data_IF_445892152352
#
_entry.id   IF_445892152352
#
_cell.length_a   1.000
_cell.length_b   1.000
_cell.length_c   1.000
_cell.angle_alpha   90.00
_cell.angle_beta   90.00
_cell.angle_gamma   90.00
#
_symmetry.space_group_name_H-M   'P 1'
#
loop_
_entity.id
_entity.type
_entity.pdbx_description
1 polymer ?
#
# COMPACT_ATOMS: atom_id res chain seq x y z
N UNK A 1 18.09 26.47 0.62
CA UNK A 1 16.77 25.85 1.30
C UNK A 1 17.14 25.56 2.92
N UNK A 2 16.11 26.52 3.81
CA UNK A 2 16.23 25.92 4.92
C UNK A 2 15.55 24.42 5.17
N UNK A 3 16.51 23.60 6.30
CA UNK A 3 15.82 22.64 6.29
C UNK A 3 14.53 22.27 6.92
N UNK A 4 13.60 23.29 6.58
CA UNK A 4 11.99 22.98 7.20
C UNK A 4 11.21 22.85 6.02
N UNK A 5 11.82 23.38 4.66
CA UNK A 5 11.19 23.23 3.40
C UNK A 5 11.25 22.09 1.97
N UNK A 6 12.51 21.01 2.96
CA UNK A 6 12.69 19.51 2.62
C UNK A 6 11.36 19.11 2.75
N UNK A 7 10.79 18.04 1.50
CA UNK A 7 9.31 17.45 1.48
C UNK A 7 10.04 16.20 2.96
N UNK A 8 8.74 15.66 3.11
CA UNK A 8 9.08 14.46 3.97
C UNK A 8 7.90 14.00 4.07
N UNK A 9 7.82 12.74 4.62
CA UNK A 9 6.32 11.86 5.07
C UNK A 9 6.71 10.90 5.71
N UNK A 10 5.59 10.48 6.36
CA UNK A 10 5.13 9.31 7.32
C UNK A 10 3.54 8.53 6.76
N UNK A 11 3.93 7.35 7.06
CA UNK A 11 2.28 5.98 6.46
C UNK A 11 2.33 5.67 8.26
N UNK A 12 1.02 5.91 8.83
CA UNK A 12 0.84 5.50 9.95
C UNK A 12 -0.42 4.24 9.84
N UNK A 13 0.36 2.94 10.47
CA UNK A 13 -0.63 1.95 10.30
C UNK A 13 -1.26 1.32 11.43
N UNK A 14 -2.73 1.41 11.61
CA UNK A 14 -3.05 0.64 12.74
C UNK A 14 -2.78 -0.89 12.98
N UNK A 15 -1.90 -1.16 13.41
CA UNK A 15 -1.19 -2.56 13.37
C UNK A 15 0.06 -2.55 14.03
N UNK A 16 0.49 -3.71 14.90
CA UNK A 16 1.81 -3.52 15.72
C UNK A 16 2.74 -3.88 14.18
N UNK A 17 4.05 -3.43 14.84
CA UNK A 17 5.13 -3.80 13.67
C UNK A 17 5.25 -4.66 13.01
N UNK A 18 4.99 -6.03 13.76
CA UNK A 18 5.28 -7.36 13.06
C UNK A 18 4.05 -8.00 12.26
N UNK A 19 2.73 -7.14 12.74
CA UNK A 19 2.11 -7.16 11.29
C UNK A 19 2.66 -6.54 10.05
N UNK A 20 2.92 -5.06 10.14
CA UNK A 20 3.33 -4.30 9.26
C UNK A 20 4.12 -5.12 8.31
N UNK A 21 5.23 -5.54 9.24
CA UNK A 21 6.35 -6.14 8.22
C UNK A 21 6.71 -6.63 7.22
N UNK A 22 5.58 -7.78 7.04
CA UNK A 22 5.29 -8.61 6.13
C UNK A 22 4.56 -7.77 4.78
N UNK A 23 3.70 -6.98 4.74
CA UNK A 23 2.80 -6.15 3.76
C UNK A 23 3.82 -4.99 3.88
N UNK A 24 4.62 -4.18 4.37
CA UNK A 24 5.02 -3.55 4.17
C UNK A 24 6.50 -3.29 2.65
N UNK A 25 7.09 -4.72 2.41
CA UNK A 25 7.77 -5.37 1.56
C UNK A 25 7.19 -4.95 0.17
N UNK A 26 6.23 -4.88 0.26
CA UNK A 26 4.86 -4.70 -1.14
C UNK A 26 5.46 -3.62 -1.99
N UNK A 27 5.93 -2.45 -1.01
CA UNK A 27 6.79 -0.98 -0.84
C UNK A 27 7.75 -0.83 -2.09
N UNK A 28 8.04 -2.03 -2.03
CA UNK A 28 9.76 -2.23 -2.70
C UNK A 28 10.77 -0.82 -2.90
N UNK A 29 10.46 -0.35 -1.73
CA UNK A 29 11.18 0.50 -1.10
C UNK A 29 11.97 0.57 0.31
N UNK A 30 13.23 0.77 0.87
CA UNK A 30 13.55 0.64 2.24
C UNK A 30 12.46 2.02 2.98
N UNK A 31 12.25 1.27 4.14
CA UNK A 31 11.70 1.80 5.46
C UNK A 31 11.97 1.01 6.82
N UNK A 32 12.08 2.08 7.86
CA UNK A 32 12.20 1.95 9.27
C UNK A 32 10.62 1.81 9.38
N UNK A 33 10.38 0.87 10.02
CA UNK A 33 9.07 0.57 10.93
C UNK A 33 9.46 0.70 12.36
N UNK A 34 8.84 1.54 12.75
CA UNK A 34 8.98 1.30 14.18
C UNK A 34 7.29 1.87 15.16
N UNK A 35 7.28 1.58 16.68
CA UNK A 35 6.27 1.41 17.09
C UNK A 35 5.70 2.78 17.42
N UNK A 36 4.32 3.11 17.41
CA UNK A 36 3.44 4.54 17.15
C UNK A 36 2.34 4.64 17.89
N UNK A 37 2.08 3.37 19.07
CA UNK A 37 1.23 3.45 19.80
C UNK A 37 1.06 1.69 20.05
N UNK A 38 0.37 1.14 21.10
CA UNK A 38 -0.37 0.05 20.75
C UNK A 38 -0.59 -0.52 20.31
N UNK A 39 -1.68 -0.09 19.25
CA UNK A 39 -2.35 -0.80 17.85
C UNK A 39 -1.86 -0.25 16.70
N UNK A 40 -0.44 0.77 16.70
CA UNK A 40 -0.11 1.65 15.73
C UNK A 40 1.64 1.36 15.59
N UNK A 41 1.62 1.74 14.46
CA UNK A 41 2.83 1.35 14.28
C UNK A 41 3.14 2.92 12.67
N UNK A 42 4.49 3.47 12.95
CA UNK A 42 4.94 4.19 11.79
C UNK A 42 5.78 3.84 10.57
N UNK A 43 5.96 4.07 9.66
CA UNK A 43 6.85 3.64 8.40
C UNK A 43 7.54 5.00 8.24
N UNK A 44 8.87 5.31 8.24
CA UNK A 44 9.87 5.71 7.62
C UNK A 44 10.16 5.57 6.50
N UNK A 45 9.93 6.86 5.56
CA UNK A 45 11.00 6.20 4.07
C UNK A 45 12.35 6.54 4.30
N UNK A 46 13.41 5.71 3.34
CA UNK A 46 14.82 5.94 3.76
C UNK A 46 15.18 6.81 2.20
N UNK A 47 14.40 6.50 1.80
CA UNK A 47 14.44 7.04 0.60
C UNK A 47 13.63 8.48 0.08
N UNK A 48 13.85 9.41 -0.87
CA UNK A 48 12.98 10.17 -1.12
C UNK A 48 12.73 10.38 -2.75
N UNK A 49 11.77 8.92 -3.47
CA UNK A 49 11.32 9.28 -4.55
C UNK A 49 10.69 10.31 -4.80
N UNK A 50 10.28 11.17 -4.60
CA UNK A 50 9.71 12.46 -4.49
C UNK A 50 10.73 13.80 -4.95
N UNK A 51 12.39 13.28 -4.77
CA UNK A 51 13.14 14.15 -5.08
C UNK A 51 13.47 14.36 -6.33
N UNK A 52 13.69 15.49 -7.07
CA UNK A 52 14.77 15.17 -8.40
C UNK A 52 13.63 15.53 -9.85
N UNK A 53 12.97 15.67 -9.71
CA UNK A 53 11.32 15.89 -10.98
C UNK A 53 10.62 14.42 -10.88
N UNK A 54 10.61 13.29 -9.80
CA UNK A 54 10.36 12.60 -9.32
C UNK A 54 8.52 12.62 -9.42
N UNK A 55 7.91 11.88 -9.23
CA UNK A 55 6.25 11.98 -8.67
C UNK A 55 6.12 12.61 -7.47
N UNK A 56 4.95 13.35 -7.38
CA UNK A 56 4.86 14.48 -6.36
C UNK A 56 4.69 13.69 -5.04
N UNK A 57 4.96 14.43 -3.59
CA UNK A 57 4.95 13.55 -2.39
C UNK A 57 3.24 12.67 -2.29
N UNK A 58 2.55 13.69 -2.35
CA UNK A 58 0.90 13.13 -1.85
C UNK A 58 1.10 11.85 -3.36
N UNK A 59 1.10 11.99 -3.98
CA UNK A 59 0.77 10.81 -5.01
C UNK A 59 1.58 9.52 -4.83
N UNK A 60 3.00 9.43 -4.36
CA UNK A 60 4.02 8.27 -4.24
C UNK A 60 3.04 7.61 -2.82
N UNK A 61 3.02 8.72 -1.50
CA UNK A 61 2.29 8.34 -0.34
C UNK A 61 1.27 7.52 -0.57
N UNK A 62 -0.16 8.12 -1.48
CA UNK A 62 -1.48 7.69 -1.56
C UNK A 62 -1.41 6.15 -2.14
N UNK A 63 0.01 6.51 -3.18
CA UNK A 63 -0.28 4.84 -4.04
C UNK A 63 0.66 3.66 -2.95
N UNK A 64 1.41 4.15 -2.06
CA UNK A 64 1.85 3.25 -0.93
C UNK A 64 0.63 2.90 0.26
N UNK A 65 0.26 3.63 1.04
CA UNK A 65 -1.10 3.44 1.77
C UNK A 65 -2.15 2.82 1.02
N UNK A 66 -2.43 2.75 -0.26
CA UNK A 66 -3.12 1.93 -1.05
C UNK A 66 -2.84 0.59 -1.06
N UNK A 67 -1.82 -0.03 -1.58
CA UNK A 67 -0.70 -1.06 -1.68
C UNK A 67 -1.01 -1.48 -0.22
N UNK A 68 -0.11 -0.81 1.12
CA UNK A 68 -0.43 -1.89 2.66
C UNK A 68 -2.23 -1.65 2.80
N UNK A 69 -2.81 -0.77 2.07
CA UNK A 69 -4.18 -0.87 3.03
C UNK A 69 -4.98 -2.34 1.87
N UNK A 70 -4.44 -2.66 0.87
CA UNK A 70 -5.43 -3.97 0.35
C UNK A 70 -4.23 -4.68 0.19
N UNK A 71 -3.18 -5.38 1.29
CA UNK A 71 -2.15 -6.42 1.25
C UNK A 71 -2.97 -6.81 2.97
N UNK A 72 -3.23 -5.63 3.56
CA UNK A 72 -4.15 -5.80 5.27
C UNK A 72 -5.33 -5.79 5.43
N UNK A 73 -6.11 -6.40 6.47
CA UNK A 73 -7.23 -5.54 6.65
C UNK A 73 -6.96 -4.09 7.92
N UNK A 74 -6.64 -3.44 7.97
CA UNK A 74 -5.91 -2.49 8.58
C UNK A 74 -5.66 -1.11 7.91
N UNK A 75 -6.32 -0.10 8.58
CA UNK A 75 -6.45 1.44 7.64
C UNK A 75 -5.03 2.17 7.30
N UNK A 76 -4.54 2.76 6.55
CA UNK A 76 -3.58 3.11 6.67
C UNK A 76 -3.21 4.53 6.42
N UNK A 77 -3.32 5.52 6.96
CA UNK A 77 -2.74 6.79 7.16
C UNK A 77 -1.19 7.45 6.59
N UNK A 78 -1.43 8.16 5.38
CA UNK A 78 -0.22 8.72 4.45
C UNK A 78 -0.46 9.61 5.31
N UNK A 79 0.75 10.68 5.67
CA UNK A 79 1.08 11.92 6.02
C UNK A 79 2.33 12.57 5.34
N UNK A 80 1.87 13.53 4.51
CA UNK A 80 3.14 14.28 3.45
C UNK A 80 2.80 15.71 3.75
N UNK A 81 4.11 16.15 3.18
CA UNK A 81 4.41 17.88 3.42
C UNK A 81 5.99 18.28 2.03
N UNK A 82 5.33 18.77 1.88
CA UNK A 82 6.50 20.16 0.82
C UNK A 82 6.78 21.53 1.20
N UNK A 83 7.49 22.26 0.35
CA UNK A 83 7.46 23.79 0.49
C UNK A 83 5.89 23.97 0.24
N UNK A 84 5.13 23.69 -0.56
CA UNK A 84 3.75 24.61 -0.99
C UNK A 84 2.60 23.91 -0.40
N UNK A 85 2.53 22.92 0.06
CA UNK A 85 1.23 21.91 0.29
C UNK A 85 1.78 21.04 1.70
N UNK A 86 0.91 20.75 2.43
CA UNK A 86 0.58 19.30 3.36
C UNK A 86 -0.65 18.94 3.31
N UNK A 87 -0.50 17.62 3.84
CA UNK A 87 -1.81 16.65 3.78
C UNK A 87 -1.85 15.06 4.24
N UNK A 88 -2.69 14.63 4.19
CA UNK A 88 -2.95 13.18 4.40
C UNK A 88 -3.41 12.64 3.33
N UNK A 89 -3.57 11.24 3.29
CA UNK A 89 -4.50 9.85 2.36
C UNK A 89 -5.12 8.82 3.39
N UNK A 90 -5.97 8.45 3.57
CA UNK A 90 -6.62 7.58 4.20
C UNK A 90 -6.61 6.39 3.12
N UNK A 91 -6.30 5.43 3.43
CA UNK A 91 -6.73 3.94 2.11
C UNK A 91 -7.05 2.70 3.34
N UNK A 92 -7.99 2.02 3.16
CA UNK A 92 -8.74 0.90 3.68
C UNK A 92 -9.11 -0.56 2.80
N UNK A 93 -8.44 -1.18 2.55
CA UNK A 93 -9.07 -2.31 1.69
C UNK A 93 -8.90 -1.70 -0.01
N UNK A 94 -10.31 -2.45 -0.04
CA UNK A 94 -10.51 -1.88 -1.64
C UNK A 94 -11.39 -0.68 -1.87
N UNK A 95 -11.33 0.28 -0.95
CA UNK A 95 -11.86 1.11 -1.10
C UNK A 95 -11.23 2.43 -1.33
N UNK A 96 -11.94 3.24 -2.52
CA UNK A 96 -11.26 4.62 -2.78
C UNK A 96 -10.62 5.14 -1.52
N UNK A 97 -9.05 5.63 -2.12
CA UNK A 97 -8.23 6.22 -0.98
C UNK A 97 -8.88 7.62 -0.31
N UNK A 98 -9.35 8.35 0.51
CA UNK A 98 -9.39 9.65 0.85
C UNK A 98 -8.61 10.37 0.90
N UNK A 99 -8.50 11.46 0.52
CA UNK A 99 -7.39 12.73 0.74
C UNK A 99 -7.39 14.22 1.56
N UNK A 100 -7.02 14.78 2.27
CA UNK A 100 -7.39 16.08 2.54
C UNK A 100 -6.13 17.16 2.27
N UNK A 101 -6.08 18.46 2.27
CA UNK A 101 -4.69 19.00 2.08
C UNK A 101 -4.65 20.22 2.41
N UNK A 102 -4.11 21.38 3.02
CA UNK A 102 -3.69 22.45 3.31
C UNK A 102 -2.56 23.32 2.35
N UNK A 103 -2.76 24.06 2.11
CA UNK A 103 -1.86 24.91 1.27
C UNK A 103 -0.81 25.34 2.39
N UNK A 104 0.30 25.73 1.96
CA UNK A 104 1.62 26.43 2.64
C UNK A 104 0.92 26.95 4.06
N UNK A 105 0.42 28.20 3.55
CA UNK A 105 0.00 29.07 4.91
C UNK A 105 -1.60 28.36 5.52
N UNK A 106 -1.92 27.72 5.45
CA UNK A 106 -2.82 26.31 6.19
C UNK A 106 -4.24 26.99 5.34
N UNK A 107 -4.13 27.21 4.73
CA UNK A 107 -5.76 26.89 3.47
C UNK A 107 -5.85 25.91 3.33
N UNK A 108 -7.10 25.64 3.78
CA UNK A 108 -7.86 24.38 3.55
C UNK A 108 -8.10 24.02 1.96
N UNK A 109 -7.75 22.89 1.33
CA UNK A 109 -7.66 23.15 0.15
C UNK A 109 -8.37 21.59 -0.27
N UNK A 110 -8.70 20.15 0.57
CA UNK A 110 -9.69 19.67 0.59
C UNK A 110 -11.04 19.25 0.62
N UNK A 111 -11.71 18.38 0.27
CA UNK A 111 -13.16 18.63 0.63
C UNK A 111 -13.70 18.25 1.87
N UNK A 112 -14.43 19.11 2.52
CA UNK A 112 -14.72 19.29 4.11
C UNK A 112 -15.41 17.13 4.18
N UNK A 113 -16.15 16.74 3.51
CA UNK A 113 -16.62 15.23 3.86
C UNK A 113 -15.53 14.74 3.97
N UNK A 114 -14.13 14.33 3.30
CA UNK A 114 -13.07 13.87 3.69
C UNK A 114 -12.96 13.54 5.03
N UNK A 115 -12.91 14.64 6.06
CA UNK A 115 -12.61 14.63 7.37
C UNK A 115 -13.71 13.73 8.19
N UNK A 116 -14.80 13.64 7.24
CA UNK A 116 -15.99 13.08 8.09
C UNK A 116 -15.91 11.54 7.84
N UNK A 117 -14.96 10.94 6.83
CA UNK A 117 -14.66 9.76 6.46
C UNK A 117 -13.69 9.27 6.97
N UNK A 118 -12.65 10.34 7.35
CA UNK A 118 -11.72 9.89 8.09
C UNK A 118 -11.75 9.33 9.33
N UNK A 119 -12.93 10.34 10.13
CA UNK A 119 -13.71 9.98 11.19
C UNK A 119 -13.74 8.49 11.58
N UNK A 120 -15.14 8.15 10.54
CA UNK A 120 -15.37 7.03 10.25
C UNK A 120 -14.75 5.77 10.34
N UNK A 121 -13.69 6.11 9.34
CA UNK A 121 -12.98 4.67 9.19
C UNK A 121 -11.97 4.87 9.87
N UNK A 122 -11.60 5.40 10.87
CA UNK A 122 -10.24 4.80 12.11
C UNK A 122 -11.39 5.06 12.96
N UNK A 123 -12.40 5.03 12.93
CA UNK A 123 -13.39 5.02 14.48
C UNK A 123 -13.26 5.84 15.43
N UNK A 124 -13.14 7.15 15.06
CA UNK A 124 -13.10 7.93 15.84
C UNK A 124 -14.13 8.31 16.97
N UNK A 125 -13.91 9.21 17.73
CA UNK A 125 -15.07 9.73 18.53
C UNK A 125 -16.33 10.39 17.11
N UNK A 126 -17.71 10.51 17.35
CA UNK A 126 -18.30 11.17 16.28
C UNK A 126 -18.73 12.66 16.57
N UNK A 127 -18.30 12.92 17.59
CA UNK A 127 -18.79 14.07 18.31
C UNK A 127 -17.35 15.17 18.85
N UNK A 128 -16.55 14.60 19.86
CA UNK A 128 -15.63 14.88 20.21
C UNK A 128 -14.15 15.11 19.07
N UNK A 129 -13.71 14.07 18.43
CA UNK A 129 -12.76 14.17 17.32
C UNK A 129 -13.42 14.53 16.21
N UNK A 130 -14.52 14.46 15.78
CA UNK A 130 -15.59 15.03 14.44
C UNK A 130 -15.11 16.32 14.32
N UNK A 131 -15.16 17.34 15.75
CA UNK A 131 -15.57 18.57 15.93
C UNK A 131 -13.88 18.97 15.89
N UNK A 132 -13.06 18.52 15.93
CA UNK A 132 -11.76 18.43 16.54
C UNK A 132 -10.97 18.88 14.77
N UNK A 133 -11.75 17.73 14.37
CA UNK A 133 -11.59 17.46 12.48
C UNK A 133 -11.87 18.84 11.94
N UNK A 134 -13.12 19.45 12.41
CA UNK A 134 -13.61 20.44 11.39
C UNK A 134 -13.09 21.76 11.42
N UNK A 135 -12.78 21.98 12.77
CA UNK A 135 -11.67 22.64 13.56
C UNK A 135 -10.34 23.05 12.37
N UNK A 136 -9.97 22.07 11.97
CA UNK A 136 -8.99 21.80 10.99
C UNK A 136 -9.14 22.27 9.36
N UNK A 137 -10.01 21.86 9.07
CA UNK A 137 -10.90 22.67 7.56
C UNK A 137 -11.47 23.94 8.15
N UNK A 138 -11.52 25.10 8.94
CA UNK A 138 -11.74 26.14 8.92
C UNK A 138 -10.40 26.95 8.58
N UNK A 139 -10.54 28.55 7.76
CA UNK A 139 -9.59 28.96 7.88
C UNK A 139 -8.85 29.64 8.85
N UNK A 140 -7.99 29.48 9.21
CA UNK A 140 -6.93 30.26 10.53
C UNK A 140 -5.80 30.74 9.63
N UNK A 141 -5.40 32.11 9.87
CA UNK A 141 -4.12 32.39 9.04
C UNK A 141 -2.71 32.36 10.10
N UNK A 142 -3.55 31.95 11.11
CA UNK A 142 -1.97 31.61 12.34
C UNK A 142 -1.63 30.37 12.59
N UNK A 143 -1.99 29.56 11.40
CA UNK A 143 -1.59 27.91 11.89
C UNK A 143 -1.20 27.82 10.01
N UNK A 144 0.15 27.28 9.75
CA UNK A 144 0.72 27.02 8.52
C UNK A 144 0.34 25.53 8.28
N UNK A 145 0.38 24.72 7.05
CA UNK A 145 -0.14 23.22 6.89
C UNK A 145 0.91 22.75 7.54
N UNK A 146 1.50 22.70 7.88
CA UNK A 146 2.48 21.70 8.98
C UNK A 146 1.83 21.96 10.40
N UNK A 147 1.53 23.29 10.69
CA UNK A 147 0.68 23.08 12.82
C UNK A 147 -0.50 22.48 12.38
N UNK A 148 -1.31 22.50 10.97
CA UNK A 148 -2.36 21.36 10.70
C UNK A 148 -2.05 19.96 10.71
N UNK A 149 -1.51 19.40 10.10
CA UNK A 149 -1.00 18.22 10.56
C UNK A 149 -0.46 17.65 11.48
N UNK A 150 0.27 18.98 12.57
CA UNK A 150 0.46 18.20 13.96
C UNK A 150 -1.18 18.45 14.57
N UNK A 151 -1.91 19.46 14.24
CA UNK A 151 -3.33 19.09 14.75
C UNK A 151 -4.14 17.92 14.45
N UNK A 152 -3.89 17.56 13.34
CA UNK A 152 -4.33 15.95 12.61
C UNK A 152 -3.81 15.04 14.14
N UNK A 153 -2.58 15.16 13.72
CA UNK A 153 -1.92 13.45 14.82
C UNK A 153 -2.51 14.29 16.64
N UNK A 154 -2.49 15.29 16.99
CA UNK A 154 -3.07 15.28 18.54
C UNK A 154 -4.80 14.93 18.43
N UNK A 155 -5.50 15.29 17.58
CA UNK A 155 -6.43 14.00 17.49
C UNK A 155 -6.67 12.81 17.39
N UNK A 156 -5.42 12.63 16.32
CA UNK A 156 -5.22 10.61 16.66
C UNK A 156 -4.83 10.09 17.91
N UNK A 157 -4.25 11.39 18.68
CA UNK A 157 -3.19 10.49 19.76
C UNK A 157 -4.78 10.18 20.81
N UNK A 158 -5.88 10.60 20.31
CA UNK A 158 -6.89 9.99 21.63
C UNK A 158 -7.34 8.46 21.05
N UNK A 159 -7.08 8.39 19.31
CA UNK A 159 -7.11 7.10 18.65
C UNK A 159 -6.14 5.99 19.37
N UNK A 160 -4.97 6.51 20.09
CA UNK A 160 -3.87 5.67 20.59
C UNK A 160 -2.49 5.86 19.65
N UNK A 161 -2.88 6.91 18.77
CA UNK A 161 -1.12 7.46 18.03
C UNK A 161 -0.37 7.64 18.84
N UNK A 162 0.78 7.24 19.09
CA UNK A 162 1.78 8.02 20.44
C UNK A 162 3.13 7.83 19.25
N UNK A 163 3.59 9.28 18.60
CA UNK A 163 4.68 9.20 17.62
C UNK A 163 6.23 8.73 18.42
N UNK A 164 7.40 8.44 17.90
CA UNK A 164 8.40 8.09 18.91
C UNK A 164 8.78 9.77 19.13
N UNK A 165 9.51 9.85 19.97
CA UNK A 165 10.14 10.90 20.43
C UNK A 165 11.51 11.59 18.93
N UNK A 166 11.10 12.41 18.19
CA UNK A 166 12.02 13.04 16.95
C UNK A 166 11.23 13.03 15.55
N UNK A 167 10.03 12.16 15.50
CA UNK A 167 9.42 11.20 14.59
C UNK A 167 8.18 12.90 14.53
N UNK A 168 8.22 13.75 13.93
CA UNK A 168 7.31 15.54 14.24
C UNK A 168 7.28 15.28 12.73
N UNK A 169 5.90 15.39 12.43
CA UNK A 169 5.26 15.95 10.85
C UNK A 169 5.49 17.44 10.67
N UNK A 170 6.29 17.29 9.90
CA UNK A 170 7.07 19.06 9.30
C UNK A 170 7.82 18.89 8.99
N UNK A 171 8.83 17.78 10.03
CA UNK A 171 10.56 17.67 9.56
C UNK A 171 11.02 17.09 8.23
N UNK A 172 12.15 17.50 8.00
CA UNK A 172 12.83 17.14 6.68
C UNK A 172 12.85 15.01 6.56
N UNK A 173 12.73 15.19 5.77
CA UNK A 173 13.10 12.90 5.64
C UNK A 173 14.51 13.02 5.93
N UNK A 174 15.14 13.76 6.33
CA UNK A 174 16.24 13.14 6.42
C UNK A 174 16.89 13.06 8.01
N UNK A 175 16.13 14.11 8.92
CA UNK A 175 15.41 14.58 10.23
C UNK A 175 15.03 13.06 10.75
N UNK A 176 13.50 12.74 9.91
CA UNK A 176 13.05 12.26 10.49
C UNK A 176 13.78 10.40 10.62
N UNK A 177 14.67 10.52 9.22
CA UNK A 177 15.21 8.85 9.44
C UNK A 177 16.32 8.75 10.25
N UNK A 178 16.98 10.22 10.37
CA UNK A 178 17.86 9.81 11.64
C UNK A 178 17.39 9.70 13.38
N UNK A 179 16.29 10.32 13.45
CA UNK A 179 15.36 9.97 14.78
C UNK A 179 14.94 8.83 14.73
N UNK A 180 14.51 7.82 13.33
CA UNK A 180 14.10 6.83 13.78
C UNK A 180 15.00 5.69 13.46
N UNK A 181 16.35 6.08 12.78
CA UNK A 181 17.67 5.34 13.26
C UNK A 181 18.28 5.21 14.58
N UNK A 182 18.32 5.92 15.67
CA UNK A 182 19.01 6.37 16.92
C UNK A 182 17.64 5.39 17.60
N UNK A 183 16.43 4.70 17.23
CA UNK A 183 15.58 4.36 18.16
C UNK A 183 16.02 2.40 18.41
N UNK A 184 15.96 1.63 19.49
CA UNK A 184 16.19 0.87 19.87
C UNK A 184 15.23 -0.31 19.23
N UNK A 185 14.32 0.04 19.06
CA UNK A 185 13.00 -0.61 18.67
C UNK A 185 12.89 -0.91 17.02
N UNK A 186 13.66 0.02 16.02
CA UNK A 186 13.92 0.03 14.74
C UNK A 186 13.81 -1.38 14.24
N UNK A 187 12.80 -1.77 12.86
CA UNK A 187 12.78 -2.46 12.15
C UNK A 187 13.39 -2.09 10.96
N UNK A 188 14.07 -2.53 10.39
CA UNK A 188 14.63 -2.31 8.90
C UNK A 188 13.34 -3.07 7.97
N UNK A 189 12.84 -2.43 6.94
CA UNK A 189 11.87 -3.33 6.17
C UNK A 189 12.86 -2.91 4.71
N UNK A 190 13.75 -3.81 4.33
CA UNK A 190 14.17 -4.32 3.01
C UNK A 190 13.17 -4.40 1.57
N UNK A 191 13.89 -3.09 0.63
CA UNK A 191 12.90 -2.48 -0.19
C UNK A 191 13.03 -4.23 -1.16
N UNK A 192 12.62 -4.61 -1.34
CA UNK A 192 12.24 -6.08 -2.17
C UNK A 192 13.46 -6.30 -3.49
N UNK A 193 14.42 -6.74 -2.99
CA UNK A 193 15.15 -7.76 -4.04
C UNK A 193 13.80 -9.33 -3.75
N UNK A 194 12.95 -9.01 -4.19
CA UNK A 194 11.44 -9.57 -4.22
C UNK A 194 11.93 -11.27 -4.73
N UNK A 195 12.75 -11.21 -5.73
CA UNK A 195 13.33 -11.95 -6.62
C UNK A 195 14.26 -13.10 -5.81
N UNK A 196 14.51 -12.99 -5.00
CA UNK A 196 15.26 -14.16 -3.89
C UNK A 196 14.54 -14.73 -2.80
N UNK A 197 13.85 -13.85 -2.56
CA UNK A 197 12.59 -14.40 -1.22
C UNK A 197 11.86 -15.36 -1.93
N UNK A 198 10.86 -14.68 -3.06
CA UNK A 198 10.00 -15.57 -3.91
C UNK A 198 10.87 -17.11 -4.68
N UNK A 199 11.85 -16.48 -5.11
CA UNK A 199 12.90 -18.13 -5.60
C UNK A 199 12.93 -19.01 -4.26
N UNK A 200 13.34 -18.22 -2.83
CA UNK A 200 13.25 -19.55 -1.60
C UNK A 200 11.97 -19.82 -1.04
N UNK A 201 10.56 -19.27 -1.67
CA UNK A 201 9.69 -19.79 -1.36
C UNK A 201 9.02 -20.76 -2.49
N UNK A 202 9.11 -19.96 -3.61
CA UNK A 202 9.10 -21.29 -5.24
C UNK A 202 9.88 -22.30 -5.17
N UNK A 203 10.99 -22.10 -4.65
CA UNK A 203 11.85 -23.57 -4.94
C UNK A 203 11.33 -24.62 -3.59
N UNK A 204 10.80 -23.86 -2.18
CA UNK A 204 10.49 -24.81 -1.18
C UNK A 204 8.59 -25.57 -1.93
N UNK A 205 8.25 -24.65 -2.66
CA UNK A 205 6.62 -25.49 -2.97
C UNK A 205 6.96 -25.97 -4.31
N UNK A 206 8.20 -26.28 -4.87
CA UNK A 206 8.89 -26.71 -6.09
C UNK A 206 9.30 -28.18 -5.67
N UNK A 207 9.92 -28.03 -4.70
CA UNK A 207 10.39 -29.33 -4.03
C UNK A 207 9.20 -29.95 -2.83
N UNK A 208 7.94 -29.35 -3.03
CA UNK A 208 7.23 -30.14 -1.88
C UNK A 208 6.37 -30.97 -3.04
N UNK A 209 5.19 -31.95 -2.52
CA UNK A 209 4.11 -32.74 -3.39
C UNK A 209 3.21 -31.90 -4.42
N UNK A 210 3.43 -30.50 -4.30
CA UNK A 210 2.75 -29.92 -5.39
C UNK A 210 3.05 -29.68 -6.64
N UNK A 211 4.65 -29.71 -6.54
CA UNK A 211 5.55 -29.24 -7.60
C UNK A 211 5.20 -29.83 -9.12
N UNK A 212 4.77 -31.31 -8.77
CA UNK A 212 4.49 -31.69 -10.67
C UNK A 212 3.12 -31.16 -10.95
N UNK A 213 2.37 -30.25 -10.45
CA UNK A 213 1.02 -30.44 -11.11
C UNK A 213 0.99 -28.44 -11.75
N UNK A 214 2.43 -28.04 -11.17
CA UNK A 214 2.54 -26.86 -11.81
C UNK A 214 2.61 -26.52 -13.55
N UNK A 215 1.97 -25.78 -14.15
CA UNK A 215 2.30 -25.53 -15.59
C UNK A 215 3.25 -25.27 -16.53
N UNK A 216 4.00 -24.56 -15.82
CA UNK A 216 5.71 -23.99 -16.18
C UNK A 216 6.56 -25.38 -15.96
N UNK A 217 6.44 -26.32 -15.26
CA UNK A 217 7.83 -27.35 -15.07
C UNK A 217 8.09 -28.27 -15.68
N UNK A 218 6.89 -28.15 -17.14
CA UNK A 218 7.34 -28.96 -17.83
C UNK A 218 6.79 -30.46 -17.62
N UNK A 219 6.46 -30.75 -17.03
CA UNK A 219 6.53 -32.47 -16.08
C UNK A 219 5.12 -33.23 -17.09
N UNK A 220 5.18 -34.60 -17.14
CA UNK A 220 3.89 -35.29 -17.85
C UNK A 220 3.01 -34.96 -17.23
N UNK A 221 2.94 -34.25 -15.94
CA UNK A 221 1.57 -34.24 -15.45
C UNK A 221 1.14 -32.87 -15.62
N UNK A 222 1.81 -31.90 -15.15
CA UNK A 222 1.33 -30.52 -16.38
C UNK A 222 0.79 -31.03 -17.52
N UNK A 223 1.37 -31.40 -18.83
CA UNK A 223 0.78 -32.25 -19.90
C UNK A 223 -0.09 -32.76 -19.80
N UNK A 224 -0.26 -34.03 -18.92
CA UNK A 224 -2.16 -33.99 -18.75
C UNK A 224 -2.74 -33.06 -18.51
N UNK A 225 -3.28 -31.86 -17.59
CA UNK A 225 -3.88 -31.21 -16.90
C UNK A 225 -3.98 -30.27 -18.07
N UNK A 226 -2.76 -29.94 -18.67
CA UNK A 226 -3.22 -28.95 -20.39
C UNK A 226 -3.72 -29.41 -21.20
N UNK A 227 -3.86 -31.01 -21.32
CA UNK A 227 -4.43 -31.71 -22.68
C UNK A 227 -6.12 -31.84 -21.75
N UNK A 228 -6.46 -31.80 -20.73
CA UNK A 228 -7.86 -32.56 -20.26
C UNK A 228 -8.19 -30.81 -20.16
N UNK A 229 -8.02 -29.63 -19.66
CA UNK A 229 -8.57 -28.46 -19.65
C UNK A 229 -8.87 -28.01 -21.38
N UNK A 230 -7.83 -28.33 -22.60
CA UNK A 230 -8.27 -27.99 -23.66
C UNK A 230 -9.30 -29.04 -24.31
N UNK A 231 -9.35 -30.21 -23.66
CA UNK A 231 -10.38 -31.17 -24.29
C UNK A 231 -11.13 -31.17 -23.92
N UNK A 232 -11.66 -29.83 -22.19
CA UNK A 232 -13.18 -29.62 -22.01
C UNK A 232 -13.58 -28.32 -22.25
N UNK A 233 -12.66 -27.08 -22.66
CA UNK A 233 -12.89 -25.86 -22.81
C UNK A 233 -13.23 -25.88 -24.21
N UNK A 234 -13.22 -26.67 -25.38
CA UNK A 234 -13.70 -27.19 -26.46
C UNK A 234 -14.83 -27.11 -26.65
N UNK A 235 -15.54 -28.75 -25.96
CA UNK A 235 -16.70 -28.99 -26.03
C UNK A 235 -17.85 -27.65 -25.54
N UNK A 236 -17.32 -26.87 -24.12
CA UNK A 236 -18.03 -25.81 -23.30
C UNK A 236 -18.21 -25.06 -24.30
N UNK A 237 -16.84 -24.19 -24.77
CA UNK A 237 -17.06 -23.58 -25.76
C UNK A 237 -18.64 -23.28 -27.19
N UNK A 238 -17.98 -24.45 -27.66
CA UNK A 238 -19.15 -25.17 -28.47
C UNK A 238 -21.04 -24.79 -27.94
N UNK A 239 -21.07 -25.44 -26.96
CA UNK A 239 -22.48 -25.57 -26.03
C UNK A 239 -22.56 -23.93 -25.94
N UNK A 240 -22.04 -23.08 -25.44
CA UNK A 240 -22.14 -21.94 -25.25
C UNK A 240 -22.52 -20.97 -26.23
N UNK A 241 -21.90 -20.96 -27.17
CA UNK A 241 -22.41 -20.50 -28.68
C UNK A 241 -23.64 -21.06 -29.16
N UNK A 242 -24.11 -22.67 -28.92
CA UNK A 242 -24.92 -23.12 -29.77
C UNK A 242 -26.22 -22.95 -28.51
N UNK A 243 -26.06 -22.69 -27.69
CA UNK A 243 -26.90 -21.72 -26.88
C UNK A 243 -27.32 -20.30 -26.89
N UNK A 244 -26.56 -19.41 -27.77
CA UNK A 244 -26.34 -17.84 -27.56
C UNK A 244 -26.13 -17.51 -25.87
N UNK A 245 -25.54 -17.93 -24.97
CA UNK A 245 -25.42 -17.47 -23.90
C UNK A 245 -23.72 -17.12 -23.80
N UNK A 246 -23.91 -15.82 -23.28
CA UNK A 246 -22.12 -14.93 -23.58
C UNK A 246 -21.47 -15.72 -22.52
N UNK A 247 -22.37 -16.06 -21.17
CA UNK A 247 -21.19 -16.31 -20.32
C UNK A 247 -20.15 -17.62 -20.25
N UNK A 248 -21.35 -18.33 -20.84
CA UNK A 248 -20.40 -19.75 -21.24
C UNK A 248 -19.62 -20.02 -22.09
N UNK A 249 -19.82 -18.98 -23.05
CA UNK A 249 -18.71 -18.78 -24.17
C UNK A 249 -17.80 -17.94 -23.75
N UNK A 250 -17.94 -17.08 -23.36
CA UNK A 250 -16.64 -16.63 -22.08
C UNK A 250 -15.68 -17.30 -21.52
N UNK A 251 -16.29 -18.65 -20.78
CA UNK A 251 -15.97 -19.33 -19.81
C UNK A 251 -15.03 -20.14 -20.63
N UNK A 252 -15.47 -20.38 -21.76
CA UNK A 252 -14.92 -21.88 -22.94
C UNK A 252 -13.69 -21.20 -22.93
N UNK A 253 -13.72 -19.96 -23.71
CA UNK A 253 -12.22 -19.11 -24.14
C UNK A 253 -11.71 -18.88 -23.20
N UNK A 254 -11.41 -18.49 -22.30
CA UNK A 254 -10.85 -18.30 -21.49
C UNK A 254 -10.05 -19.42 -20.19
N UNK A 255 -11.09 -20.64 -20.69
CA UNK A 255 -10.16 -22.40 -20.22
C UNK A 255 -9.00 -22.52 -21.85
N UNK A 256 -9.91 -22.39 -23.08
CA UNK A 256 -9.06 -22.39 -24.45
C UNK A 256 -7.92 -21.80 -24.29
N UNK A 257 -7.89 -20.48 -23.62
CA UNK A 257 -6.60 -19.36 -23.67
C UNK A 257 -5.75 -19.83 -22.56
N UNK A 258 -5.85 -20.31 -21.62
CA UNK A 258 -5.34 -21.43 -20.58
C UNK A 258 -4.69 -22.10 -21.18
N UNK A 259 -5.11 -22.73 -21.74
CA UNK A 259 -4.62 -24.69 -22.33
C UNK A 259 -3.62 -24.13 -23.48
N UNK A 260 -3.91 -23.05 -24.41
CA UNK A 260 -2.86 -23.06 -25.15
C UNK A 260 -1.80 -22.33 -24.36
N UNK A 261 -1.76 -20.97 -23.78
CA UNK A 261 -0.95 -20.94 -23.20
C UNK A 261 0.25 -21.70 -22.49
N UNK A 262 0.09 -22.60 -22.38
CA UNK A 262 0.73 -23.68 -21.16
C UNK A 262 1.37 -24.62 -22.48
N UNK A 263 0.20 -24.45 -23.68
CA UNK A 263 1.16 -25.89 -25.02
C UNK A 263 2.24 -24.64 -25.17
N UNK A 264 1.70 -23.53 -25.87
CA UNK A 264 2.84 -22.55 -26.08
C UNK A 264 4.55 -22.24 -25.49
N UNK A 265 4.40 -22.75 -24.50
CA UNK A 265 5.13 -22.43 -23.53
C UNK A 265 6.23 -23.34 -23.20
N UNK A 266 5.41 -24.56 -23.53
CA UNK A 266 6.03 -25.96 -23.67
C UNK A 266 7.27 -25.90 -25.04
N UNK A 267 6.61 -25.33 -26.27
CA UNK A 267 7.64 -25.56 -27.06
C UNK A 267 8.67 -24.51 -27.59
N UNK A 268 8.06 -23.82 -26.96
CA UNK A 268 9.51 -22.25 -26.52
C UNK A 268 10.69 -22.57 -25.49
N UNK A 269 11.18 -23.80 -24.74
CA UNK A 269 11.96 -24.32 -24.54
C UNK A 269 12.83 -25.26 -25.25
N UNK A 270 14.35 -25.08 -25.38
CA UNK A 270 15.13 -25.83 -26.72
C UNK A 270 15.72 -27.14 -25.93
N UNK A 271 15.65 -28.15 -25.93
CA UNK A 271 15.44 -29.57 -24.95
C UNK A 271 17.50 -29.51 -24.90
N UNK A 272 17.89 -29.23 -24.11
CA UNK A 272 18.68 -29.84 -23.08
C UNK A 272 19.16 -31.54 -23.04
#
# INVERSE_FOLDING_TARGET
MSPTEQPGALLLCRAEPDAVAPVAHLLRERMLLIRAGTEWSVLVPEGTPWQGGGEPVDRVLTGWATALAVGAPWPVLALWWDADRSGCALASGFRRPVGYDWLADGTPAGEDEAMRTFASRLGLDPVFDMQSLEELTRPDLTVDARGRLRGLLAVLTRAGVALPAGIVPGESAGRLRGAALDRADVQRVEGGGWRETVRAEIDAVERGPLGPWLPWTGSPRARALAVAQVGLGLPLALWGVRRRSAGWAAAGALLLGHGALGLVYDVGRPRA
#
